data_IF_499382486026
#
_entry.id   IF_499382486026
#
_cell.length_a   1.000
_cell.length_b   1.000
_cell.length_c   1.000
_cell.angle_alpha   90.00
_cell.angle_beta   90.00
_cell.angle_gamma   90.00
#
_symmetry.space_group_name_H-M   'P 1'
#
loop_
_entity.id
_entity.type
_entity.pdbx_description
1 polymer ?
#
# COMPACT_ATOMS: atom_id res chain seq x y z
N UNK A 1 -79.91 -31.56 -5.10
CA UNK A 1 -78.20 -31.19 -4.96
C UNK A 1 -77.94 -30.29 -6.34
N UNK A 2 -77.18 -29.43 -5.82
CA UNK A 2 -76.57 -28.25 -6.59
C UNK A 2 -75.38 -28.32 -5.72
N UNK A 3 -74.50 -28.42 -7.17
CA UNK A 3 -72.98 -28.17 -6.73
C UNK A 3 -72.96 -26.65 -7.05
N UNK A 4 -72.06 -26.13 -5.84
CA UNK A 4 -72.04 -24.18 -5.94
C UNK A 4 -70.27 -25.26 -6.73
N UNK A 5 -69.73 -24.39 -7.80
CA UNK A 5 -68.04 -24.77 -8.29
C UNK A 5 -67.38 -23.32 -7.52
N UNK A 6 -66.59 -23.26 -7.05
CA UNK A 6 -65.60 -22.04 -6.74
C UNK A 6 -64.49 -21.95 -7.43
N UNK A 7 -65.05 -21.12 -8.27
CA UNK A 7 -63.85 -21.04 -9.44
C UNK A 7 -62.23 -19.77 -8.28
N UNK A 8 -61.37 -20.15 -8.22
CA UNK A 8 -59.93 -19.72 -7.75
C UNK A 8 -59.41 -19.41 -8.92
N UNK A 9 -59.58 -17.89 -8.65
CA UNK A 9 -58.40 -17.11 -9.62
C UNK A 9 -56.62 -16.78 -9.33
N UNK A 10 -56.16 -17.55 -9.66
CA UNK A 10 -54.56 -17.92 -9.24
C UNK A 10 -54.47 -16.07 -10.00
N UNK A 11 -53.63 -15.20 -9.34
CA UNK A 11 -53.27 -14.04 -9.71
C UNK A 11 -51.52 -14.76 -9.86
N UNK A 12 -51.10 -14.23 -10.68
CA UNK A 12 -49.63 -14.37 -11.36
C UNK A 12 -48.83 -12.50 -10.65
N UNK A 13 -48.57 -12.88 -9.67
CA UNK A 13 -47.73 -11.77 -9.29
C UNK A 13 -46.02 -11.75 -10.29
N UNK A 14 -45.92 -10.91 -11.15
CA UNK A 14 -44.75 -10.56 -11.95
C UNK A 14 -44.02 -9.99 -11.18
N UNK A 15 -43.41 -10.65 -10.33
CA UNK A 15 -41.92 -9.69 -9.39
C UNK A 15 -41.33 -9.12 -10.72
N UNK A 16 -40.60 -8.07 -11.22
CA UNK A 16 -39.99 -7.34 -11.65
C UNK A 16 -38.28 -7.42 -10.65
N UNK A 17 -37.77 -8.39 -10.56
CA UNK A 17 -36.23 -8.24 -10.19
C UNK A 17 -35.65 -6.94 -10.86
N UNK A 18 -35.68 -5.95 -10.10
CA UNK A 18 -34.85 -4.92 -10.74
C UNK A 18 -33.16 -5.51 -10.19
N UNK A 19 -32.17 -6.05 -11.13
CA UNK A 19 -30.86 -6.36 -11.14
C UNK A 19 -30.13 -4.93 -11.36
N UNK A 20 -29.67 -4.20 -10.16
CA UNK A 20 -29.27 -3.63 -9.72
C UNK A 20 -27.79 -3.83 -10.38
N UNK A 21 -27.55 -3.27 -11.51
CA UNK A 21 -25.91 -2.90 -11.80
C UNK A 21 -25.11 -2.54 -11.55
N UNK A 22 -24.50 -3.49 -10.56
CA UNK A 22 -23.24 -2.73 -9.50
C UNK A 22 -22.50 -2.38 -10.44
N UNK A 23 -22.04 -0.95 -10.78
CA UNK A 23 -20.87 -0.19 -11.61
C UNK A 23 -19.70 -1.16 -11.02
N UNK A 24 -19.13 -1.78 -11.21
CA UNK A 24 -17.89 -2.31 -10.76
C UNK A 24 -16.92 -0.70 -10.13
N UNK A 25 -16.28 -0.56 -8.63
CA UNK A 25 -15.23 0.10 -8.56
C UNK A 25 -14.22 -0.51 -9.01
N UNK A 26 -13.69 0.51 -10.01
CA UNK A 26 -12.22 -0.11 -10.75
C UNK A 26 -11.46 -0.85 -9.78
N UNK A 27 -11.09 -2.11 -9.73
CA UNK A 27 -10.33 -2.45 -8.74
C UNK A 27 -9.24 -1.65 -8.50
N UNK A 28 -9.23 -1.64 -7.27
CA UNK A 28 -7.66 -1.11 -6.55
C UNK A 28 -6.19 -1.47 -6.92
N UNK A 29 -5.69 -1.46 -8.11
CA UNK A 29 -4.67 -2.31 -8.18
C UNK A 29 -3.45 -1.79 -7.72
N UNK A 30 -2.80 -2.70 -7.05
CA UNK A 30 -1.00 -2.60 -6.93
C UNK A 30 -0.54 -3.65 -7.56
N UNK A 31 0.69 -2.94 -8.11
CA UNK A 31 1.80 -3.81 -8.40
C UNK A 31 2.67 -4.17 -7.60
N UNK A 32 3.63 -5.76 -7.42
CA UNK A 32 4.56 -5.95 -6.67
C UNK A 32 5.91 -5.47 -7.51
N UNK A 33 6.61 -5.13 -6.58
CA UNK A 33 7.87 -4.74 -7.23
C UNK A 33 8.99 -5.60 -6.61
N UNK A 34 8.86 -7.11 -7.30
CA UNK A 34 9.69 -8.30 -6.53
C UNK A 34 8.91 -8.40 -5.79
N UNK A 35 9.87 -9.54 -4.97
CA UNK A 35 9.02 -10.25 -3.87
C UNK A 35 9.88 -9.18 -2.14
N UNK A 36 8.42 -9.80 -1.00
CA UNK A 36 9.21 -9.08 0.19
C UNK A 36 10.22 -9.69 0.65
N UNK A 37 10.70 -8.77 1.62
CA UNK A 37 12.09 -8.91 1.95
C UNK A 37 12.12 -9.26 3.71
N UNK A 38 12.42 -9.65 3.73
CA UNK A 38 12.67 -10.46 5.68
C UNK A 38 13.87 -9.79 6.14
N UNK A 39 13.94 -8.79 7.23
CA UNK A 39 14.99 -7.96 7.89
C UNK A 39 14.90 -7.60 8.77
N UNK A 40 14.95 -7.73 10.19
CA UNK A 40 15.24 -7.28 11.40
C UNK A 40 13.94 -7.99 12.04
N UNK A 41 13.52 -8.90 11.97
CA UNK A 41 11.95 -9.48 11.70
C UNK A 41 10.68 -8.50 11.57
N UNK A 42 11.10 -7.92 10.08
CA UNK A 42 10.22 -7.30 9.78
C UNK A 42 10.19 -8.03 8.16
N UNK A 43 8.92 -8.31 7.68
CA UNK A 43 8.44 -8.03 6.11
C UNK A 43 8.35 -6.91 5.39
N UNK A 44 9.17 -6.25 4.77
CA UNK A 44 9.05 -5.45 3.65
C UNK A 44 8.25 -5.58 1.96
N UNK A 45 7.62 -4.91 1.96
CA UNK A 45 7.16 -5.20 0.55
C UNK A 45 7.17 -4.23 0.09
N UNK A 46 7.45 -4.17 -1.67
CA UNK A 46 7.76 -2.84 -2.09
C UNK A 46 6.70 -3.10 -3.22
N UNK A 47 5.60 -2.27 -3.72
CA UNK A 47 4.70 -1.79 -4.48
C UNK A 47 4.64 -0.80 -5.45
N UNK A 48 3.95 -0.55 -6.40
CA UNK A 48 3.88 0.88 -7.20
C UNK A 48 2.31 0.59 -7.35
N UNK A 49 1.53 2.10 -7.90
CA UNK A 49 0.18 1.28 -8.10
C UNK A 49 0.17 3.18 -9.20
N UNK A 50 -1.26 3.68 -9.59
CA UNK A 50 -1.58 4.73 -10.15
C UNK A 50 -1.43 6.05 -9.28
N UNK A 51 -1.66 7.00 -9.50
CA UNK A 51 -1.44 8.26 -8.61
C UNK A 51 -2.59 8.45 -7.89
N UNK A 52 -2.86 8.73 -6.25
CA UNK A 52 -3.60 8.98 -5.87
C UNK A 52 -3.65 10.11 -5.55
N UNK A 53 -5.17 10.55 -4.81
CA UNK A 53 -5.44 11.54 -3.69
C UNK A 53 -5.30 11.57 -2.36
N UNK A 54 -4.45 12.62 -2.33
CA UNK A 54 -4.40 12.83 -0.45
C UNK A 54 -5.19 13.95 -0.08
N UNK A 55 -5.01 13.61 1.03
CA UNK A 55 -5.05 14.58 1.92
C UNK A 55 -4.22 15.68 2.34
N UNK A 56 -3.80 17.07 2.38
CA UNK A 56 -2.93 17.94 3.22
C UNK A 56 -2.20 17.79 1.90
N UNK A 57 -1.50 17.33 0.94
CA UNK A 57 -1.13 17.05 -0.39
C UNK A 57 -1.59 17.82 -1.40
N UNK A 58 -1.43 18.70 -1.40
CA UNK A 58 -2.49 20.01 -2.38
C UNK A 58 -1.41 20.22 -3.38
N UNK A 59 -1.72 19.46 -4.74
CA UNK A 59 -1.32 19.35 -6.13
C UNK A 59 0.49 19.05 -5.86
N UNK A 60 0.74 17.71 -5.37
CA UNK A 60 2.35 17.17 -5.66
C UNK A 60 1.86 17.14 -7.36
N UNK A 61 2.28 18.01 -8.06
CA UNK A 61 2.00 18.52 -9.20
C UNK A 61 1.26 17.79 -10.40
N UNK A 62 0.24 18.36 -11.26
CA UNK A 62 -0.39 17.74 -12.31
C UNK A 62 0.21 16.22 -12.69
N UNK A 63 -0.78 15.31 -12.43
CA UNK A 63 -1.15 14.23 -12.49
C UNK A 63 -0.27 13.81 -14.06
N UNK A 64 1.07 13.80 -14.37
CA UNK A 64 1.74 14.07 -15.31
C UNK A 64 2.00 12.75 -16.15
N UNK A 65 0.79 12.38 -17.00
CA UNK A 65 1.34 11.02 -18.21
C UNK A 65 2.31 11.49 -19.43
N UNK A 66 3.39 11.46 -19.79
CA UNK A 66 4.25 11.62 -21.24
C UNK A 66 4.01 10.21 -21.66
N UNK A 67 4.78 10.51 -22.57
CA UNK A 67 5.37 9.47 -23.77
C UNK A 67 6.13 8.75 -23.24
N UNK A 68 6.95 9.47 -22.19
CA UNK A 68 8.62 8.99 -21.79
C UNK A 68 8.28 8.73 -19.99
N UNK A 69 7.55 8.40 -19.55
CA UNK A 69 6.98 7.90 -18.58
C UNK A 69 5.29 8.44 -17.33
N UNK A 70 4.93 8.60 -16.74
CA UNK A 70 4.51 8.68 -15.60
C UNK A 70 4.23 8.75 -14.34
N UNK A 71 3.36 9.71 -13.53
CA UNK A 71 3.45 9.49 -11.96
C UNK A 71 2.52 8.71 -11.63
N UNK A 72 3.54 8.05 -10.78
CA UNK A 72 3.21 6.65 -9.73
C UNK A 72 3.01 6.88 -8.31
N UNK A 73 2.19 6.28 -7.81
CA UNK A 73 2.45 5.74 -5.96
C UNK A 73 3.12 4.85 -5.96
N UNK A 74 4.31 5.09 -4.90
CA UNK A 74 4.96 3.68 -4.49
C UNK A 74 5.10 3.96 -3.13
N UNK A 75 4.85 2.37 -2.29
CA UNK A 75 4.70 2.24 -1.27
C UNK A 75 5.79 1.00 -0.82
N UNK A 76 5.93 0.75 0.69
CA UNK A 76 6.61 0.30 1.34
C UNK A 76 5.78 0.07 2.58
N UNK A 77 5.33 -1.11 2.34
CA UNK A 77 4.77 -1.87 3.56
C UNK A 77 5.33 -2.95 4.68
N UNK A 78 5.63 -2.04 5.33
CA UNK A 78 6.70 -3.14 7.41
C UNK A 78 5.75 -3.34 7.98
N UNK A 79 5.71 -4.33 8.05
CA UNK A 79 4.75 -5.34 9.50
C UNK A 79 6.11 -5.89 9.76
N UNK A 80 5.76 -6.05 10.91
CA UNK A 80 6.28 -7.25 11.98
C UNK A 80 6.28 -8.33 12.03
N UNK A 81 6.89 -9.35 11.39
CA UNK A 81 6.53 -11.19 11.43
C UNK A 81 6.91 -11.48 13.11
N UNK A 82 6.66 -12.68 12.80
CA UNK A 82 6.94 -13.71 14.40
C UNK A 82 8.66 -13.74 14.91
N UNK A 83 8.28 -13.16 15.99
CA UNK A 83 9.33 -13.35 17.07
C UNK A 83 10.19 -11.60 16.77
N UNK A 84 9.19 -10.95 16.10
CA UNK A 84 9.48 -9.18 16.61
C UNK A 84 9.93 -9.43 17.97
N UNK A 85 10.66 -8.51 18.66
CA UNK A 85 11.08 -8.41 19.98
C UNK A 85 11.30 -6.69 20.44
N UNK A 86 10.85 -6.23 19.39
CA UNK A 86 10.22 -4.53 19.50
C UNK A 86 8.98 -4.22 19.90
N UNK A 87 8.36 -4.93 20.28
CA UNK A 87 6.47 -4.84 20.96
C UNK A 87 5.95 -4.75 19.92
N UNK A 88 5.91 -5.62 18.72
CA UNK A 88 5.03 -5.63 17.90
C UNK A 88 4.61 -6.84 17.06
N UNK A 89 3.20 -7.21 16.85
CA UNK A 89 2.84 -8.68 16.65
C UNK A 89 2.86 -9.22 15.45
N UNK A 90 3.14 -10.46 14.88
CA UNK A 90 3.11 -10.74 13.60
C UNK A 90 1.91 -10.09 12.79
N UNK A 91 2.22 -9.28 11.45
CA UNK A 91 1.07 -8.67 10.94
C UNK A 91 0.98 -7.23 11.09
N UNK A 92 1.33 -6.81 12.24
CA UNK A 92 1.43 -5.68 13.14
C UNK A 92 2.32 -4.94 12.20
N UNK A 93 1.79 -3.40 11.42
CA UNK A 93 1.95 -1.75 11.08
C UNK A 93 3.23 -1.49 12.04
N UNK A 94 4.61 -1.00 11.44
CA UNK A 94 5.32 -0.38 12.60
C UNK A 94 4.93 0.73 12.26
N UNK A 95 4.92 1.89 13.56
CA UNK A 95 4.36 3.38 12.87
C UNK A 95 5.77 3.78 13.83
N UNK A 96 6.26 5.28 12.55
CA UNK A 96 7.18 6.21 12.88
C UNK A 96 8.44 5.72 12.73
N UNK A 97 8.29 4.79 11.47
CA UNK A 97 9.52 4.59 11.07
C UNK A 97 9.71 5.97 10.30
N UNK A 98 11.47 5.97 10.12
CA UNK A 98 11.87 7.32 8.71
C UNK A 98 12.20 6.35 7.76
N UNK A 99 11.61 6.28 6.61
CA UNK A 99 11.58 5.63 5.59
C UNK A 99 11.79 6.99 4.66
N UNK A 100 13.12 6.56 3.94
CA UNK A 100 13.82 7.30 2.54
C UNK A 100 13.27 6.43 1.35
N UNK A 101 13.18 6.71 0.25
CA UNK A 101 13.85 6.38 -0.98
C UNK A 101 14.68 6.48 -1.91
N UNK A 102 15.60 6.08 -2.71
CA UNK A 102 16.27 6.09 -3.49
C UNK A 102 15.54 5.54 -5.29
N UNK A 103 15.92 5.53 -6.07
CA UNK A 103 15.62 4.83 -7.53
C UNK A 103 16.32 5.69 -8.59
N UNK A 104 17.32 4.28 -8.62
CA UNK A 104 18.58 4.71 -9.62
C UNK A 104 18.10 4.39 -11.11
N UNK A 105 18.03 4.69 -12.00
CA UNK A 105 18.15 4.52 -13.63
C UNK A 105 19.37 3.84 -14.34
N UNK A 106 19.10 3.17 -15.02
CA UNK A 106 20.63 2.86 -15.95
C UNK A 106 20.49 3.86 -16.79
N UNK A 107 20.00 4.69 -17.05
CA UNK A 107 19.81 5.90 -17.64
C UNK A 107 20.19 6.98 -17.37
N UNK A 108 20.67 6.42 -16.16
CA UNK A 108 21.30 8.00 -15.29
C UNK A 108 20.26 9.05 -14.48
N UNK A 109 19.08 8.43 -14.44
CA UNK A 109 17.98 8.63 -13.73
C UNK A 109 18.23 8.42 -12.30
N UNK A 110 17.79 9.95 -11.59
CA UNK A 110 18.09 9.51 -10.05
C UNK A 110 16.83 10.44 -9.10
N UNK A 111 16.09 9.79 -8.68
CA UNK A 111 14.85 10.17 -7.78
C UNK A 111 14.97 9.70 -6.35
N UNK A 112 14.93 10.77 -5.34
CA UNK A 112 15.34 10.34 -3.97
C UNK A 112 14.00 11.41 -3.27
N UNK A 113 13.67 10.70 -2.00
CA UNK A 113 12.90 11.58 -1.15
C UNK A 113 12.29 11.04 -0.27
N UNK A 114 11.13 10.73 1.03
CA UNK A 114 10.77 10.67 2.68
C UNK A 114 9.45 9.55 1.64
N UNK A 115 9.30 8.68 2.24
CA UNK A 115 7.87 8.00 2.00
C UNK A 115 7.52 8.34 3.58
N UNK A 116 5.95 9.05 3.12
CA UNK A 116 5.79 9.67 4.38
C UNK A 116 4.12 8.24 5.15
N UNK A 117 4.27 8.19 6.26
CA UNK A 117 2.97 7.33 6.26
C UNK A 117 1.91 7.94 6.02
N UNK A 118 1.32 6.91 5.83
CA UNK A 118 -0.44 6.97 5.35
C UNK A 118 -1.37 6.01 5.44
N UNK A 119 -2.25 6.45 5.25
CA UNK A 119 -3.26 4.77 5.45
C UNK A 119 -4.33 5.37 4.12
N UNK A 120 -4.69 4.25 3.69
CA UNK A 120 -5.59 3.42 2.70
C UNK A 120 -6.62 2.54 3.56
N UNK A 121 -7.44 2.26 2.15
CA UNK A 121 -8.60 1.48 2.91
C UNK A 121 -8.31 -0.11 2.95
N UNK A 122 -6.97 -0.50 2.96
CA UNK A 122 -6.29 -1.68 2.86
C UNK A 122 -5.01 -1.70 4.18
N UNK A 123 -4.65 -0.27 4.51
CA UNK A 123 -3.75 -0.61 5.80
C UNK A 123 -2.97 0.83 5.81
N UNK A 124 -2.04 0.90 6.49
CA UNK A 124 -1.30 2.19 6.98
C UNK A 124 0.27 1.65 5.85
N UNK A 125 0.93 2.34 5.76
CA UNK A 125 2.26 2.35 4.64
C UNK A 125 3.12 3.55 4.46
N UNK A 126 3.98 3.37 4.02
CA UNK A 126 4.99 4.36 3.83
C UNK A 126 4.83 4.82 2.42
N UNK A 127 4.48 5.82 1.88
CA UNK A 127 4.25 6.08 0.57
C UNK A 127 5.17 7.44 0.07
N UNK A 128 5.02 7.27 -1.52
CA UNK A 128 5.20 8.81 -1.83
C UNK A 128 4.76 8.39 -3.24
N UNK A 129 4.28 9.88 -3.88
CA UNK A 129 4.29 10.23 -5.10
C UNK A 129 5.14 10.85 -6.45
N UNK A 130 5.75 10.07 -7.40
CA UNK A 130 6.67 10.29 -8.07
C UNK A 130 6.23 10.05 -9.36
N UNK A 131 6.83 10.95 -9.94
CA UNK A 131 7.15 10.87 -11.81
C UNK A 131 7.92 10.48 -12.18
N UNK A 132 7.91 9.34 -12.81
CA UNK A 132 8.88 8.04 -13.19
C UNK A 132 8.87 7.45 -14.54
N UNK A 133 10.31 7.84 -15.05
CA UNK A 133 10.58 7.93 -16.41
C UNK A 133 10.14 6.04 -16.76
N UNK A 134 9.90 5.22 -17.99
CA UNK A 134 9.95 4.41 -18.58
C UNK A 134 11.58 3.83 -18.41
N UNK A 135 11.80 2.33 -17.86
CA UNK A 135 12.46 2.41 -17.75
C UNK A 135 12.90 1.25 -16.61
N UNK A 136 14.41 0.71 -16.77
CA UNK A 136 14.63 -0.10 -15.85
C UNK A 136 15.57 0.70 -14.59
N UNK A 137 15.08 0.44 -13.48
CA UNK A 137 15.48 1.10 -11.97
C UNK A 137 15.83 0.15 -10.96
N UNK A 138 16.80 0.17 -10.13
CA UNK A 138 17.53 0.03 -8.67
C UNK A 138 16.10 1.13 -7.79
N UNK A 139 15.44 0.38 -7.50
CA UNK A 139 14.32 0.78 -6.22
C UNK A 139 15.46 0.72 -4.72
N UNK A 140 15.28 1.50 -4.05
CA UNK A 140 16.44 1.56 -2.34
C UNK A 140 15.04 2.01 -1.31
N UNK A 141 14.46 1.61 -0.48
CA UNK A 141 14.12 2.21 0.89
C UNK A 141 15.13 1.73 1.62
N UNK A 142 15.22 2.95 2.42
CA UNK A 142 15.88 3.26 3.34
C UNK A 142 15.49 3.67 4.75
N UNK A 143 15.23 2.18 5.62
CA UNK A 143 14.84 2.12 6.65
C UNK A 143 15.30 2.48 8.44
N UNK A 144 14.87 3.37 8.69
CA UNK A 144 15.43 3.63 9.94
C UNK A 144 14.33 3.66 10.87
N UNK A 145 15.14 3.43 12.31
CA UNK A 145 13.79 3.05 13.29
C UNK A 145 13.52 4.54 14.15
N UNK A 146 11.74 4.95 14.46
CA UNK A 146 11.21 5.79 14.79
C UNK A 146 12.29 6.58 15.51
N UNK A 147 12.38 7.78 16.09
CA UNK A 147 12.78 8.99 16.97
C UNK A 147 12.81 8.17 18.25
N UNK A 148 13.28 8.43 19.54
CA UNK A 148 12.88 8.28 20.90
C UNK A 148 11.58 9.17 21.28
N UNK A 149 11.49 10.56 20.74
CA UNK A 149 10.60 11.55 21.08
C UNK A 149 9.30 11.68 20.46
N UNK A 150 9.39 10.43 19.46
CA UNK A 150 8.21 10.28 18.83
C UNK A 150 7.26 9.18 18.86
N UNK A 151 8.17 7.90 19.13
CA UNK A 151 8.13 6.33 19.49
C UNK A 151 9.34 5.93 20.69
N UNK A 152 8.70 6.24 21.95
CA UNK A 152 9.55 5.85 22.92
C UNK A 152 9.54 4.45 22.83
N UNK A 153 10.38 3.24 23.89
CA UNK A 153 10.05 1.77 24.47
C UNK A 153 10.36 1.84 25.71
N UNK A 154 9.72 1.08 26.25
CA UNK A 154 10.04 0.43 27.79
C UNK A 154 11.18 -0.13 27.72
N UNK A 155 12.07 0.35 28.91
CA UNK A 155 13.73 -0.48 28.82
C UNK A 155 13.87 -0.96 30.43
N UNK A 156 12.51 -1.00 31.27
CA UNK A 156 12.92 -1.94 32.48
C UNK A 156 12.34 -3.06 31.97
N UNK A 157 12.98 -3.61 33.73
CA UNK A 157 12.88 -5.30 33.43
C UNK A 157 11.72 -6.17 33.24
N UNK A 158 10.86 -5.18 33.21
CA UNK A 158 9.22 -6.09 33.04
C UNK A 158 8.42 -5.85 31.79
N UNK A 159 8.60 -4.49 31.45
CA UNK A 159 7.93 -4.21 30.45
C UNK A 159 8.59 -3.75 29.29
N UNK A 160 9.74 -3.79 29.38
CA UNK A 160 10.50 -3.19 28.28
C UNK A 160 10.67 -4.69 27.10
N UNK A 161 11.13 -3.42 26.01
CA UNK A 161 11.30 -4.36 24.84
C UNK A 161 12.51 -4.27 24.23
N UNK A 162 12.92 -4.91 23.12
CA UNK A 162 14.06 -5.15 23.03
C UNK A 162 14.67 -3.24 21.93
N UNK A 163 16.12 -3.12 22.19
CA UNK A 163 16.45 -1.79 21.53
C UNK A 163 16.35 -2.07 19.77
N UNK A 164 15.99 -1.11 19.17
CA UNK A 164 15.88 -0.90 17.74
C UNK A 164 17.08 -1.54 16.98
N UNK A 165 16.79 -1.98 15.97
CA UNK A 165 17.72 -2.28 15.09
C UNK A 165 18.76 -0.93 14.42
N UNK A 166 19.93 -1.19 13.76
CA UNK A 166 20.33 0.06 13.23
C UNK A 166 19.68 0.06 11.72
N UNK A 167 19.95 1.08 11.10
CA UNK A 167 19.15 1.18 10.04
C UNK A 167 19.79 0.42 9.00
N UNK A 168 18.93 0.38 7.71
CA UNK A 168 18.94 -1.02 6.46
C UNK A 168 18.61 -0.23 5.66
N UNK A 169 18.99 -1.10 4.72
CA UNK A 169 18.39 -1.09 3.08
C UNK A 169 17.56 -2.08 2.60
N UNK A 170 16.39 -1.78 2.01
CA UNK A 170 15.70 -2.92 1.08
C UNK A 170 15.71 -2.42 -0.12
N UNK A 171 16.00 -3.38 -1.23
CA UNK A 171 16.41 -3.12 -2.42
C UNK A 171 16.16 -4.16 -3.67
N UNK A 172 15.37 -3.61 -4.46
CA UNK A 172 14.41 -4.25 -5.78
C UNK A 172 14.72 -3.94 -7.18
N UNK A 173 14.80 -4.34 -7.93
CA UNK A 173 14.79 -4.14 -9.24
C UNK A 173 13.40 -4.66 -10.13
N UNK A 174 13.04 -2.71 -10.39
CA UNK A 174 12.08 -2.60 -11.30
C UNK A 174 12.34 -2.26 -12.61
N UNK A 175 11.44 -2.85 -13.48
CA UNK A 175 11.61 -2.45 -15.18
C UNK A 175 10.26 -1.84 -15.05
N UNK A 176 10.08 -0.57 -15.06
CA UNK A 176 9.11 0.53 -15.06
C UNK A 176 8.77 0.47 -16.50
N UNK A 177 7.38 -0.24 -17.22
CA UNK A 177 6.90 0.24 -18.68
C UNK A 177 5.13 0.93 -18.28
N UNK A 178 4.96 1.27 -16.95
CA UNK A 178 3.59 2.28 -17.04
C UNK A 178 2.91 0.87 -16.98
N UNK A 179 1.11 1.12 -16.74
CA UNK A 179 -0.04 0.65 -16.64
C UNK A 179 0.10 -0.13 -18.30
N UNK A 180 -0.12 -1.41 -18.47
CA UNK A 180 -0.94 -2.43 -19.65
C UNK A 180 -2.41 -2.29 -19.80
#
# INVERSE_FOLDING_TARGET
>A
MKHSGKTIFFGLALTIMFSSIAQGEVPFREYPIGDSIEKNKLEIAAVWLPPVKMEGMSSMGDLKKKKTGETIHIEADIHAIQGNENGFGAGEWIPNLRVGYTIKGTNGTMIQGKALPMVAKDGPHYGAQIFLPYGKYKLVFHIAPPDSRELARHTDPVSGVAPWWSAFEATWDLDFKGKK
#
